data_IF_265729702142
#
_entry.id   IF_265729702142
#
_cell.length_a   1.000
_cell.length_b   1.000
_cell.length_c   1.000
_cell.angle_alpha   90.00
_cell.angle_beta   90.00
_cell.angle_gamma   90.00
#
_symmetry.space_group_name_H-M   'P 1'
#
loop_
_entity.id
_entity.type
_entity.pdbx_description
1 polymer ?
#
# COMPACT_ATOMS: atom_id res chain seq x y z
N UNK A 1 11.70 -10.38 1.42
CA UNK A 1 11.12 -9.09 0.90
C UNK A 1 10.42 -8.72 2.38
N UNK A 2 9.70 -7.48 2.35
CA UNK A 2 9.58 -6.83 3.10
C UNK A 2 7.89 -6.10 2.79
N UNK A 3 7.43 -5.74 3.71
CA UNK A 3 5.96 -5.73 3.49
C UNK A 3 5.67 -4.23 3.73
N UNK A 4 5.13 -3.53 3.03
CA UNK A 4 4.76 -1.63 2.82
C UNK A 4 3.54 -1.65 3.06
N UNK A 5 2.88 -0.93 3.98
CA UNK A 5 1.65 -0.23 3.82
C UNK A 5 1.69 1.18 2.76
N UNK A 6 0.84 1.53 1.98
CA UNK A 6 1.02 2.65 1.14
C UNK A 6 -0.44 2.75 1.37
N UNK A 7 -0.90 4.53 2.18
CA UNK A 7 -2.24 4.78 1.92
C UNK A 7 -1.95 6.45 1.46
N UNK A 8 -2.85 6.02 0.33
CA UNK A 8 -3.07 7.26 -0.58
C UNK A 8 -4.06 8.00 0.38
N UNK A 9 -4.10 9.65 -0.18
CA UNK A 9 -4.49 10.76 0.51
C UNK A 9 -5.14 11.98 -0.60
N UNK A 10 -5.61 12.62 0.64
CA UNK A 10 -6.40 13.46 -0.56
C UNK A 10 -7.09 13.01 -1.71
N UNK A 11 -8.02 12.66 -2.01
CA UNK A 11 -8.81 12.13 -2.94
C UNK A 11 -9.64 13.32 -3.41
N UNK A 12 -9.33 13.39 -4.88
CA UNK A 12 -10.32 14.49 -6.19
C UNK A 12 -11.09 14.12 -6.14
N UNK A 13 -12.56 14.67 -4.90
CA UNK A 13 -14.02 14.14 -5.31
C UNK A 13 -14.46 14.61 -6.78
N UNK A 14 -15.03 13.62 -7.52
CA UNK A 14 -16.02 14.01 -8.75
C UNK A 14 -15.33 13.76 -9.89
N UNK A 15 -14.39 13.39 -9.69
CA UNK A 15 -13.25 14.04 -10.87
C UNK A 15 -12.79 12.47 -11.81
N UNK A 16 -13.34 11.35 -10.78
CA UNK A 16 -13.12 10.02 -11.67
C UNK A 16 -13.59 9.83 -12.68
N UNK A 17 -13.06 9.62 -14.08
CA UNK A 17 -13.58 8.91 -15.59
C UNK A 17 -13.11 7.86 -15.45
N UNK A 18 -14.10 7.15 -16.30
CA UNK A 18 -14.36 5.39 -16.97
C UNK A 18 -12.80 4.99 -17.05
N UNK A 19 -12.17 6.10 -18.01
CA UNK A 19 -10.90 5.43 -18.66
C UNK A 19 -9.82 5.72 -17.19
N UNK A 20 -9.71 6.55 -16.52
CA UNK A 20 -8.82 6.49 -15.68
C UNK A 20 -8.44 5.81 -14.67
N UNK A 21 -10.49 4.94 -14.54
CA UNK A 21 -10.89 4.36 -13.49
C UNK A 21 -9.93 3.27 -14.05
N UNK A 22 -10.27 2.56 -15.53
CA UNK A 22 -9.95 1.32 -15.77
C UNK A 22 -8.45 1.14 -16.02
N UNK A 23 -7.57 2.28 -16.12
CA UNK A 23 -6.12 2.30 -16.14
C UNK A 23 -5.89 1.85 -14.73
N UNK A 24 -6.33 2.19 -13.88
CA UNK A 24 -6.09 2.32 -12.12
C UNK A 24 -6.09 0.43 -12.39
N UNK A 25 -7.47 -0.15 -12.79
CA UNK A 25 -7.67 -1.24 -12.52
C UNK A 25 -6.82 -2.27 -13.21
N UNK A 26 -6.23 -2.05 -14.47
CA UNK A 26 -5.08 -2.66 -15.19
C UNK A 26 -4.09 -2.82 -14.59
N UNK A 27 -3.47 -1.77 -14.16
CA UNK A 27 -2.51 -1.56 -13.12
C UNK A 27 -2.41 -2.44 -12.30
N UNK A 28 -3.72 -2.45 -11.44
CA UNK A 28 -3.66 -3.09 -10.25
C UNK A 28 -3.84 -4.74 -10.42
N UNK A 29 -4.06 -5.09 -11.43
CA UNK A 29 -3.93 -6.48 -12.28
C UNK A 29 -2.44 -7.26 -12.31
N UNK A 30 -1.97 -5.57 -13.37
CA UNK A 30 -0.74 -6.70 -13.23
C UNK A 30 0.53 -6.20 -12.26
N UNK A 31 0.57 -5.83 -11.32
CA UNK A 31 1.10 -5.76 -9.72
C UNK A 31 0.63 -7.01 -8.88
N UNK A 32 -1.04 -7.32 -9.06
CA UNK A 32 -0.70 -8.69 -8.80
C UNK A 32 -0.61 -10.12 -8.94
N UNK A 33 -0.57 -9.76 -10.52
CA UNK A 33 0.00 -10.81 -11.34
C UNK A 33 1.70 -11.34 -11.38
N UNK A 34 2.33 -9.70 -10.78
CA UNK A 34 3.55 -9.87 -10.56
C UNK A 34 3.90 -10.46 -8.86
N UNK A 35 3.04 -10.71 -8.12
CA UNK A 35 2.92 -10.68 -6.63
C UNK A 35 3.52 -9.83 -5.91
N UNK A 36 3.61 -8.46 -6.29
CA UNK A 36 4.14 -7.61 -6.13
C UNK A 36 3.06 -6.42 -4.71
N UNK A 37 1.45 -6.86 -5.15
CA UNK A 37 0.45 -6.08 -4.35
C UNK A 37 0.07 -7.33 -3.57
N UNK A 38 -0.03 -7.72 -2.13
CA UNK A 38 -1.21 -8.42 -1.58
C UNK A 38 -2.45 -8.11 -1.20
N UNK A 39 -2.50 -6.71 -1.40
CA UNK A 39 -4.16 -6.33 -0.79
C UNK A 39 -4.30 -4.84 -1.46
N UNK A 40 -5.22 -4.09 -1.60
CA UNK A 40 -5.47 -2.87 -2.09
C UNK A 40 -7.17 -2.66 -2.04
N UNK A 41 -7.34 -1.38 -1.47
CA UNK A 41 -8.87 -0.87 -1.58
C UNK A 41 -8.75 0.50 -1.09
N UNK A 42 -10.08 1.04 -1.53
CA UNK A 42 -10.74 2.10 -0.80
C UNK A 42 -10.71 2.17 0.58
N UNK A 43 -10.78 3.34 1.49
CA UNK A 43 -11.47 3.10 2.60
C UNK A 43 -12.71 3.58 2.58
N UNK A 44 -13.90 3.35 3.65
CA UNK A 44 -15.24 3.25 3.44
C UNK A 44 -15.57 5.21 3.51
N UNK A 45 -14.86 5.44 4.51
CA UNK A 45 -14.88 6.86 4.32
C UNK A 45 -14.60 7.72 2.93
N UNK A 46 -14.49 7.04 2.04
CA UNK A 46 -14.33 7.62 0.56
C UNK A 46 -13.36 9.04 0.26
N UNK A 47 -12.40 9.18 1.27
CA UNK A 47 -11.22 10.14 1.57
C UNK A 47 -10.09 9.74 0.84
N UNK A 48 -9.66 8.34 1.10
CA UNK A 48 -8.37 7.63 1.39
C UNK A 48 -8.56 6.05 0.31
N UNK A 49 -7.07 5.55 0.26
CA UNK A 49 -7.33 4.55 0.28
C UNK A 49 -5.69 3.24 0.30
N UNK A 50 -5.79 2.02 0.89
CA UNK A 50 -4.87 1.43 1.29
C UNK A 50 -4.21 0.46 0.13
N UNK A 51 -2.92 0.42 0.11
CA UNK A 51 -2.32 -0.90 -0.83
C UNK A 51 -1.07 -1.56 0.37
N UNK A 52 -0.64 -2.49 0.41
CA UNK A 52 -0.25 -3.43 1.23
C UNK A 52 0.72 -4.16 -0.02
N UNK A 53 2.38 -3.69 -0.15
CA UNK A 53 3.06 -4.13 -1.64
C UNK A 53 3.72 -5.19 -0.27
N UNK A 54 4.93 -5.93 -1.13
CA UNK A 54 5.89 -6.82 -0.86
C UNK A 54 7.03 -6.46 -1.80
N UNK A 55 8.31 -6.27 -1.30
CA UNK A 55 9.20 -5.85 -2.29
C UNK A 55 10.54 -5.68 -1.46
N UNK A 56 11.56 -5.60 -2.13
CA UNK A 56 13.08 -5.70 -1.32
C UNK A 56 13.54 -4.41 -0.57
N UNK A 57 12.96 -3.01 -1.41
CA UNK A 57 12.83 -1.81 -0.88
C UNK A 57 12.31 -0.77 -1.02
N UNK A 58 12.04 0.59 -0.04
CA UNK A 58 11.35 1.48 -0.30
C UNK A 58 11.12 2.51 -1.57
N UNK A 59 12.55 2.35 -1.98
CA UNK A 59 12.76 3.29 -3.49
C UNK A 59 11.73 2.17 -4.33
N UNK A 60 11.56 0.45 -4.18
CA UNK A 60 10.76 0.34 -5.41
C UNK A 60 9.18 0.40 -4.99
N UNK A 61 9.07 0.49 -4.00
CA UNK A 61 7.20 0.13 -3.55
C UNK A 61 6.92 2.28 -4.17
N UNK A 62 7.96 2.82 -4.12
CA UNK A 62 8.14 4.56 -4.50
C UNK A 62 7.92 4.37 -5.92
N UNK A 63 8.53 3.84 -6.75
CA UNK A 63 8.62 3.70 -8.07
C UNK A 63 7.25 2.87 -8.25
N UNK A 64 6.81 1.77 -7.68
CA UNK A 64 5.53 1.52 -8.10
C UNK A 64 4.36 2.55 -8.05
N UNK A 65 4.48 3.11 -6.78
CA UNK A 65 3.48 4.17 -6.28
C UNK A 65 3.57 5.10 -7.54
N UNK A 66 4.59 5.66 -7.94
CA UNK A 66 4.04 6.78 -8.69
C UNK A 66 3.98 6.36 -10.41
N UNK A 67 3.82 5.26 -10.59
CA UNK A 67 3.47 5.07 -12.00
C UNK A 67 1.74 4.64 -11.78
N UNK A 68 0.96 4.67 -10.65
CA UNK A 68 -0.34 4.64 -10.54
C UNK A 68 -1.09 5.84 -11.14
N UNK A 69 -1.69 4.98 -11.96
CA UNK A 69 -2.76 6.34 -12.92
C UNK A 69 -3.27 6.92 -11.91
N UNK A 70 -3.74 6.95 -10.86
CA UNK A 70 -4.43 7.61 -9.75
C UNK A 70 -3.52 8.64 -9.12
N UNK A 71 -2.04 8.16 -9.10
CA UNK A 71 -0.95 9.24 -8.86
C UNK A 71 -0.64 9.92 -10.25
N UNK A 72 -0.42 9.72 -10.94
CA UNK A 72 0.20 10.27 -12.25
C UNK A 72 -0.97 11.59 -12.69
N UNK A 73 -2.12 11.13 -12.21
CA UNK A 73 -3.43 12.01 -12.79
C UNK A 73 -3.93 12.57 -11.75
N UNK A 74 -3.09 12.88 -10.58
CA UNK A 74 -3.39 13.52 -9.18
C UNK A 74 -4.96 13.74 -8.70
N UNK A 75 -5.39 12.11 -9.08
CA UNK A 75 -6.64 11.99 -8.48
C UNK A 75 -6.10 11.48 -6.88
N UNK A 76 -5.67 10.93 -6.36
CA UNK A 76 -4.93 11.18 -5.01
C UNK A 76 -3.80 11.90 -5.53
N UNK A 77 -3.46 13.02 -4.17
CA UNK A 77 -2.41 14.48 -4.21
C UNK A 77 -1.26 13.64 -3.28
N UNK A 78 -1.84 13.10 -2.16
CA UNK A 78 -0.65 12.64 -1.52
C UNK A 78 -0.43 11.08 -1.07
N UNK A 79 0.77 10.52 -0.39
CA UNK A 79 0.45 9.05 -0.01
C UNK A 79 1.61 8.84 0.76
N UNK A 80 1.33 8.16 1.72
CA UNK A 80 2.40 7.62 2.75
C UNK A 80 2.79 6.30 2.90
N UNK A 81 4.20 5.99 2.92
CA UNK A 81 4.79 4.75 2.85
C UNK A 81 5.12 4.11 4.23
N UNK A 82 5.04 3.27 4.80
CA UNK A 82 5.59 2.43 6.05
C UNK A 82 5.66 1.22 5.77
N UNK A 83 7.18 1.18 6.22
CA UNK A 83 7.64 -0.47 6.48
C UNK A 83 6.80 -1.48 7.66
N UNK A 84 6.16 -2.11 7.25
CA UNK A 84 6.13 -2.88 9.00
C UNK A 84 6.32 -4.28 8.94
N UNK A 85 6.60 -4.70 10.20
CA UNK A 85 6.80 -6.47 10.21
C UNK A 85 4.94 -7.11 10.17
N UNK A 86 5.20 -7.84 9.28
CA UNK A 86 3.91 -8.64 9.00
C UNK A 86 3.54 -10.00 10.29
N UNK A 87 2.53 -9.82 10.81
CA UNK A 87 2.36 -11.13 12.24
C UNK A 87 1.19 -12.18 11.65
N UNK A 88 1.97 -12.99 12.20
CA UNK A 88 1.07 -14.12 11.36
C UNK A 88 1.33 -15.46 12.48
N UNK A 89 0.53 -16.36 12.43
CA UNK A 89 0.56 -17.96 13.12
C UNK A 89 2.25 -18.52 12.73
N UNK A 90 2.41 -18.47 11.89
CA UNK A 90 3.95 -19.24 11.23
C UNK A 90 5.22 -18.36 11.96
N UNK A 91 4.78 -17.22 12.34
CA UNK A 91 5.96 -16.37 13.07
C UNK A 91 5.50 -16.23 14.65
N UNK A 92 4.63 -17.17 15.04
CA UNK A 92 4.21 -16.78 16.46
C UNK A 92 3.73 -15.49 16.79
N UNK A 93 2.90 -14.34 15.99
CA UNK A 93 2.43 -12.84 16.03
C UNK A 93 3.42 -12.35 16.74
N UNK A 94 4.90 -12.57 16.17
CA UNK A 94 6.24 -11.29 16.59
C UNK A 94 6.34 -11.14 17.98
N UNK A 95 5.83 -12.32 18.87
CA UNK A 95 5.95 -11.81 20.47
C UNK A 95 7.59 -11.92 20.78
N UNK A 96 8.55 -12.24 19.71
CA UNK A 96 9.57 -12.91 20.20
C UNK A 96 11.08 -12.21 19.37
N UNK A 97 10.34 -11.09 19.11
CA UNK A 97 11.81 -9.65 18.27
C UNK A 97 11.62 -9.17 18.95
N UNK A 98 12.96 -8.62 18.47
CA UNK A 98 13.86 -7.45 19.68
C UNK A 98 12.53 -5.93 19.86
N UNK A 99 12.20 -5.85 18.78
CA UNK A 99 11.12 -4.51 18.58
C UNK A 99 10.08 -5.38 19.61
N UNK A 100 9.24 -5.92 19.96
CA UNK A 100 8.58 -6.14 20.61
C UNK A 100 8.46 -6.72 22.11
N UNK A 101 10.27 -7.24 22.71
CA UNK A 101 10.68 -7.69 23.59
C UNK A 101 11.38 -5.91 24.07
N UNK A 102 11.38 -5.37 23.77
CA UNK A 102 12.12 -3.88 24.34
C UNK A 102 10.67 -3.24 24.45
N UNK A 103 9.61 -3.26 24.27
CA UNK A 103 8.40 -2.45 24.54
C UNK A 103 7.51 -3.14 25.96
N UNK A 104 8.13 -4.51 26.63
CA UNK A 104 7.63 -5.15 27.69
C UNK A 104 8.23 -4.35 28.97
N UNK A 105 7.20 -3.86 29.76
CA UNK A 105 7.37 -3.40 30.78
C UNK A 105 8.06 -4.12 31.99
N UNK A 106 9.26 -3.58 32.66
CA UNK A 106 9.93 -4.61 33.35
C UNK A 106 8.78 -5.54 34.46
#
# INVERSE_FOLDING_TARGET
MKNYLVTYKDKTKGELSEDLLNRHVDYLKLLSKSGSLKLCGPFTENDRAMMIFQSHSLEEVTALVSKDPFMEEAYYQSYEIKEFFEANEANNWLIDIPQTKSNLME
#
